data_IF_084605859449
#
_entry.id   IF_084605859449
#
_cell.length_a   1.000
_cell.length_b   1.000
_cell.length_c   1.000
_cell.angle_alpha   90.00
_cell.angle_beta   90.00
_cell.angle_gamma   90.00
#
_symmetry.space_group_name_H-M   'P 1'
#
loop_
_entity.id
_entity.type
_entity.pdbx_description
1 polymer ?
#
# COMPACT_ATOMS: atom_id res chain seq x y z
N UNK A 1 22.04 -6.55 -19.44
CA UNK A 1 21.27 -8.22 -19.59
C UNK A 1 20.29 -7.91 -18.15
N UNK A 2 18.78 -7.83 -18.53
CA UNK A 2 17.42 -7.46 -17.55
C UNK A 2 17.65 -8.63 -16.79
N UNK A 3 17.84 -8.92 -15.23
CA UNK A 3 17.27 -9.57 -14.29
C UNK A 3 15.36 -9.39 -13.95
N UNK A 4 15.00 -10.35 -14.25
CA UNK A 4 13.43 -10.48 -14.16
C UNK A 4 13.50 -11.52 -12.72
N UNK A 5 12.62 -10.93 -11.70
CA UNK A 5 12.28 -12.11 -10.74
C UNK A 5 10.35 -12.22 -10.46
N UNK A 6 9.59 -13.58 -10.30
CA UNK A 6 8.46 -12.73 -9.84
C UNK A 6 8.46 -13.81 -8.55
N UNK A 7 8.19 -13.81 -7.15
CA UNK A 7 7.77 -14.29 -6.18
C UNK A 7 6.99 -13.35 -5.61
N UNK A 8 6.20 -14.73 -4.73
CA UNK A 8 5.08 -13.94 -3.61
C UNK A 8 5.32 -12.93 -2.73
N UNK A 9 4.56 -12.08 -2.33
CA UNK A 9 5.09 -11.60 -1.09
C UNK A 9 3.61 -11.40 -0.11
N UNK A 10 4.09 -11.52 1.56
CA UNK A 10 3.21 -10.77 1.98
C UNK A 10 2.97 -9.56 2.83
N UNK A 11 1.70 -9.22 2.81
CA UNK A 11 1.61 -7.58 3.57
C UNK A 11 1.69 -7.77 5.01
N UNK A 12 2.67 -7.64 5.77
CA UNK A 12 3.00 -7.56 7.31
C UNK A 12 2.23 -6.40 8.05
N UNK A 13 2.00 -5.24 7.41
CA UNK A 13 1.91 -4.07 8.17
C UNK A 13 0.60 -3.63 6.87
N UNK A 14 -0.83 -3.06 7.08
CA UNK A 14 -1.52 -2.25 7.02
C UNK A 14 -1.83 -1.08 7.60
N UNK A 15 -0.95 -0.03 7.44
CA UNK A 15 -1.81 1.03 8.46
C UNK A 15 -2.29 2.44 7.60
N UNK A 16 -2.90 2.61 7.45
CA UNK A 16 -3.45 3.42 6.96
C UNK A 16 -4.62 4.51 7.77
N UNK A 17 -4.30 5.91 7.31
CA UNK A 17 -5.21 7.22 8.58
C UNK A 17 -4.99 7.98 7.21
N UNK A 18 -6.49 8.28 7.24
CA UNK A 18 -7.24 9.47 6.80
C UNK A 18 -5.91 10.69 7.08
N UNK A 19 -5.67 11.73 6.37
CA UNK A 19 -5.70 13.09 7.16
C UNK A 19 -6.62 14.47 6.47
N UNK A 20 -7.40 14.07 5.27
CA UNK A 20 -8.49 14.82 4.90
C UNK A 20 -9.97 13.78 4.89
N UNK A 21 -10.96 13.88 5.52
CA UNK A 21 -12.17 13.36 5.71
C UNK A 21 -12.98 14.50 5.64
N UNK A 22 -14.10 14.81 4.60
CA UNK A 22 -14.98 15.76 4.71
C UNK A 22 -16.80 14.89 4.42
N UNK A 23 -17.52 14.76 5.26
CA UNK A 23 -18.81 14.30 4.45
C UNK A 23 -19.06 14.70 3.07
N UNK A 24 -19.97 13.74 2.37
CA UNK A 24 -19.78 13.38 1.27
C UNK A 24 -18.50 14.24 -0.01
N UNK A 25 -17.48 13.89 0.37
CA UNK A 25 -16.20 14.25 -0.16
C UNK A 25 -15.04 13.04 -0.48
N UNK A 26 -14.70 12.30 -1.39
CA UNK A 26 -13.40 11.64 -1.72
C UNK A 26 -12.89 11.62 0.17
N UNK A 27 -12.15 10.63 0.69
CA UNK A 27 -11.27 10.42 1.60
C UNK A 27 -9.84 10.14 0.84
N UNK A 28 -8.82 11.76 1.62
CA UNK A 28 -7.47 10.98 1.67
C UNK A 28 -6.78 10.89 2.43
N UNK A 29 -6.08 9.46 2.39
CA UNK A 29 -5.21 8.50 3.36
C UNK A 29 -3.93 8.69 2.99
N UNK A 30 -2.77 8.36 4.08
CA UNK A 30 -1.51 8.03 3.90
C UNK A 30 -1.81 6.64 4.70
N UNK A 31 -0.37 6.04 3.91
CA UNK A 31 -0.27 4.73 5.10
C UNK A 31 1.21 4.06 5.06
N UNK A 32 1.53 3.45 5.93
CA UNK A 32 2.69 2.79 6.34
C UNK A 32 2.32 1.21 5.69
N UNK A 33 2.82 0.91 4.38
CA UNK A 33 3.09 -0.92 4.07
C UNK A 33 3.89 -0.93 4.54
N UNK A 34 4.22 -2.21 4.99
CA UNK A 34 5.16 -3.69 4.86
C UNK A 34 5.07 -4.76 4.41
N UNK A 35 6.14 -4.98 3.58
CA UNK A 35 5.72 -6.46 2.92
C UNK A 35 7.21 -6.96 3.22
N UNK A 36 7.30 -8.49 3.67
CA UNK A 36 8.08 -9.31 3.75
C UNK A 36 8.34 -10.40 2.10
N UNK A 37 9.55 -10.67 1.79
CA UNK A 37 9.50 -11.46 0.63
C UNK A 37 10.42 -12.59 1.01
N UNK A 38 10.34 -13.71 0.61
CA UNK A 38 11.25 -15.14 0.59
C UNK A 38 11.71 -15.99 -0.82
N UNK A 39 12.67 -16.67 -0.33
CA UNK A 39 13.12 -17.45 -1.30
C UNK A 39 13.92 -16.66 -2.07
N UNK A 40 13.88 -16.40 -3.57
CA UNK A 40 14.98 -15.83 -3.87
C UNK A 40 15.49 -14.39 -3.60
N UNK A 41 14.26 -13.71 -3.49
CA UNK A 41 14.76 -12.28 -2.92
C UNK A 41 14.25 -12.64 -1.17
N UNK A 42 15.04 -12.69 -0.66
CA UNK A 42 14.83 -12.84 0.64
C UNK A 42 15.05 -11.19 1.25
N UNK A 43 13.77 -11.11 2.32
CA UNK A 43 13.86 -9.23 2.80
C UNK A 43 12.71 -9.13 2.77
N UNK A 44 12.92 -7.32 3.54
CA UNK A 44 11.86 -6.98 3.73
C UNK A 44 11.53 -5.42 3.48
N UNK A 45 10.14 -5.05 2.81
CA UNK A 45 10.25 -3.43 2.49
C UNK A 45 8.97 -2.61 3.33
N UNK A 46 9.43 -1.70 3.36
CA UNK A 46 8.65 -0.40 3.93
C UNK A 46 8.24 0.79 3.37
N UNK A 47 7.25 1.01 3.04
CA UNK A 47 6.90 2.06 2.30
C UNK A 47 5.99 3.02 2.29
N UNK A 48 5.69 4.13 2.17
CA UNK A 48 4.37 4.92 2.26
C UNK A 48 3.65 5.27 1.02
N UNK A 49 2.10 5.06 1.43
CA UNK A 49 1.52 4.78 -0.21
C UNK A 49 -0.02 6.15 0.31
N UNK A 50 0.06 6.74 -0.72
CA UNK A 50 -1.15 7.49 -0.38
C UNK A 50 -2.28 7.41 -1.01
N UNK A 51 -3.49 7.75 -1.21
CA UNK A 51 -4.89 7.04 -1.34
C UNK A 51 -6.10 7.97 -1.50
N UNK A 52 -6.98 8.06 -2.71
CA UNK A 52 -8.10 8.70 -2.94
C UNK A 52 -9.01 7.56 -2.69
N UNK A 53 -9.96 7.55 -1.77
CA UNK A 53 -10.74 6.98 -1.46
C UNK A 53 -12.42 7.75 -2.34
N UNK A 54 -13.14 7.48 -2.64
CA UNK A 54 -14.22 7.97 -3.91
C UNK A 54 -15.63 7.25 -2.88
N UNK A 55 -16.70 8.02 -2.59
CA UNK A 55 -17.48 8.08 -1.35
C UNK A 55 -18.45 7.03 -2.42
N UNK A 56 -18.37 6.91 -3.51
CA UNK A 56 -18.98 5.45 -4.22
C UNK A 56 -17.79 4.21 -3.75
N UNK A 57 -17.04 3.91 -2.95
CA UNK A 57 -16.12 2.69 -2.42
C UNK A 57 -14.74 2.50 -3.67
N UNK A 58 -15.15 3.10 -5.11
CA UNK A 58 -13.81 3.48 -5.70
C UNK A 58 -12.73 4.23 -5.18
N UNK A 59 -11.14 3.69 -5.32
CA UNK A 59 -10.21 4.18 -4.81
C UNK A 59 -9.34 4.14 -6.11
N UNK A 60 -8.52 5.30 -5.76
CA UNK A 60 -6.99 5.62 -7.16
C UNK A 60 -5.83 6.19 -6.35
#
# INVERSE_FOLDING_TARGET
MNKQITIPFQVTLWDIKPFDETPDSPTLSRGTVKKTFDGELKGESIGEILMYSAADGSAG
#
